data_IF_180946624493
#
_entry.id   IF_180946624493
#
_cell.length_a   1.000
_cell.length_b   1.000
_cell.length_c   1.000
_cell.angle_alpha   90.00
_cell.angle_beta   90.00
_cell.angle_gamma   90.00
#
_symmetry.space_group_name_H-M   'P 1'
#
loop_
_entity.id
_entity.type
_entity.pdbx_description
1 polymer ?
#
# COMPACT_ATOMS: atom_id res chain seq x y z
N UNK A 1 -57.92 -29.90 -20.68
CA UNK A 1 -56.26 -30.42 -21.79
C UNK A 1 -54.99 -29.09 -21.47
N UNK A 2 -55.44 -27.93 -21.21
CA UNK A 2 -55.07 -26.70 -21.42
C UNK A 2 -53.60 -26.69 -19.98
N UNK A 3 -53.84 -27.44 -19.30
CA UNK A 3 -52.78 -27.31 -17.63
C UNK A 3 -51.74 -28.54 -17.99
N UNK A 4 -52.16 -29.20 -19.18
CA UNK A 4 -50.90 -30.13 -18.97
C UNK A 4 -49.71 -30.01 -19.92
N UNK A 5 -49.97 -28.92 -21.21
CA UNK A 5 -49.21 -28.30 -22.08
C UNK A 5 -48.28 -27.25 -21.32
N UNK A 6 -48.51 -26.20 -20.61
CA UNK A 6 -47.67 -25.46 -19.87
C UNK A 6 -46.86 -26.29 -18.71
N UNK A 7 -47.39 -27.58 -17.80
CA UNK A 7 -46.63 -28.38 -17.21
C UNK A 7 -45.49 -29.03 -18.21
N UNK A 8 -45.71 -29.67 -18.98
CA UNK A 8 -44.69 -30.18 -20.30
C UNK A 8 -43.82 -28.93 -20.50
N UNK A 9 -44.10 -28.39 -20.81
CA UNK A 9 -43.37 -26.97 -21.07
C UNK A 9 -42.25 -26.36 -19.86
N UNK A 10 -42.54 -26.26 -18.82
CA UNK A 10 -41.67 -25.80 -17.42
C UNK A 10 -40.82 -27.10 -17.39
N UNK A 11 -41.32 -28.13 -17.23
CA UNK A 11 -40.58 -29.84 -17.12
C UNK A 11 -39.64 -29.32 -17.82
N UNK A 12 -39.86 -29.08 -18.97
CA UNK A 12 -38.73 -29.32 -20.26
C UNK A 12 -37.38 -28.03 -20.38
N UNK A 13 -38.08 -26.91 -19.99
CA UNK A 13 -37.23 -25.81 -19.44
C UNK A 13 -36.37 -25.90 -18.52
N UNK A 14 -36.63 -26.65 -17.11
CA UNK A 14 -36.03 -26.70 -16.02
C UNK A 14 -35.27 -28.08 -16.05
N UNK A 15 -35.75 -28.58 -17.13
CA UNK A 15 -34.54 -29.71 -17.38
C UNK A 15 -33.44 -29.65 -18.43
N UNK A 16 -33.89 -28.64 -18.87
CA UNK A 16 -32.79 -28.26 -19.89
C UNK A 16 -31.54 -27.07 -18.88
N UNK A 17 -32.43 -26.55 -18.14
CA UNK A 17 -31.58 -25.68 -17.59
C UNK A 17 -30.56 -26.78 -16.13
N UNK A 18 -31.23 -27.38 -15.98
CA UNK A 18 -30.69 -28.63 -14.78
C UNK A 18 -29.40 -29.18 -15.89
N UNK A 19 -29.54 -29.87 -17.21
CA UNK A 19 -28.93 -30.27 -18.04
C UNK A 19 -27.69 -29.79 -17.77
N UNK A 20 -27.64 -27.98 -18.47
CA UNK A 20 -26.92 -27.43 -18.74
C UNK A 20 -26.11 -27.03 -17.95
N UNK A 21 -26.60 -26.67 -16.26
CA UNK A 21 -26.22 -26.28 -15.61
C UNK A 21 -25.02 -27.61 -14.96
N UNK A 22 -25.30 -28.69 -15.37
CA UNK A 22 -24.79 -30.20 -15.20
C UNK A 22 -23.58 -30.23 -15.78
N UNK A 23 -23.83 -29.98 -16.97
CA UNK A 23 -22.69 -29.79 -18.25
C UNK A 23 -21.65 -28.69 -17.52
N UNK A 24 -22.02 -27.61 -17.41
CA UNK A 24 -20.70 -26.67 -17.19
C UNK A 24 -20.24 -26.76 -15.44
N UNK A 25 -20.94 -27.56 -14.99
CA UNK A 25 -20.40 -27.90 -13.49
C UNK A 25 -19.62 -29.39 -13.98
N UNK A 26 -19.75 -30.29 -15.14
CA UNK A 26 -18.87 -31.00 -15.05
C UNK A 26 -17.31 -30.19 -16.10
N UNK A 27 -17.60 -29.53 -16.47
CA UNK A 27 -16.44 -28.77 -17.25
C UNK A 27 -15.71 -27.66 -16.20
N UNK A 28 -16.35 -27.16 -15.04
CA UNK A 28 -15.49 -26.43 -14.02
C UNK A 28 -14.71 -27.81 -13.42
N UNK A 29 -15.14 -28.95 -13.03
CA UNK A 29 -14.65 -29.96 -12.49
C UNK A 29 -13.45 -30.48 -12.99
N UNK A 30 -13.49 -30.60 -14.47
CA UNK A 30 -12.54 -30.64 -15.37
C UNK A 30 -11.46 -30.16 -15.72
N UNK A 31 -11.71 -28.87 -15.59
CA UNK A 31 -10.69 -27.67 -15.76
C UNK A 31 -10.07 -27.45 -14.36
N UNK A 32 -10.74 -27.72 -13.10
CA UNK A 32 -10.23 -27.99 -11.65
C UNK A 32 -9.06 -29.27 -11.31
N UNK A 33 -9.48 -30.35 -12.27
CA UNK A 33 -8.78 -31.56 -12.20
C UNK A 33 -7.51 -31.22 -13.04
N UNK A 34 -7.50 -30.91 -13.92
CA UNK A 34 -6.60 -30.38 -15.51
C UNK A 34 -5.30 -29.49 -14.14
N UNK A 35 -6.04 -28.43 -13.76
CA UNK A 35 -5.32 -27.36 -13.14
C UNK A 35 -4.82 -28.03 -11.66
N UNK A 36 -5.01 -28.89 -11.08
CA UNK A 36 -4.30 -29.55 -9.93
C UNK A 36 -3.46 -30.57 -10.19
N UNK A 37 -3.78 -31.40 -11.35
CA UNK A 37 -2.50 -32.33 -11.71
C UNK A 37 -1.46 -31.24 -13.12
N UNK A 38 -1.47 -30.20 -13.29
CA UNK A 38 -0.47 -29.40 -13.52
C UNK A 38 -0.23 -28.95 -12.73
N UNK A 39 -0.28 -28.53 -11.46
CA UNK A 39 0.29 -27.81 -10.24
C UNK A 39 1.31 -28.80 -9.57
N UNK A 40 0.62 -30.32 -9.86
CA UNK A 40 1.25 -31.18 -9.06
C UNK A 40 2.67 -31.36 -9.76
N UNK A 41 2.46 -31.72 -11.58
CA UNK A 41 3.45 -31.77 -12.11
C UNK A 41 4.61 -31.18 -11.99
N UNK A 42 4.32 -29.66 -11.30
CA UNK A 42 4.97 -28.50 -12.01
C UNK A 42 6.01 -28.82 -10.11
N UNK A 43 5.11 -29.56 -8.72
CA UNK A 43 6.14 -29.66 -8.10
C UNK A 43 7.13 -30.77 -8.53
N UNK A 44 6.42 -31.77 -9.16
CA UNK A 44 7.32 -32.98 -9.38
C UNK A 44 8.86 -32.57 -10.24
N UNK A 45 8.33 -31.67 -11.38
CA UNK A 45 9.73 -31.35 -12.37
C UNK A 45 10.38 -30.58 -11.53
N UNK A 46 10.14 -29.62 -10.16
CA UNK A 46 10.93 -28.65 -9.47
C UNK A 46 11.95 -29.50 -8.67
N UNK A 47 11.38 -30.67 -8.26
CA UNK A 47 12.62 -31.59 -7.57
C UNK A 47 13.49 -32.08 -7.93
N UNK A 48 13.28 -32.46 -9.73
CA UNK A 48 14.26 -33.19 -10.74
C UNK A 48 15.06 -32.23 -10.97
N UNK A 49 14.59 -30.71 -11.41
CA UNK A 49 15.54 -29.42 -11.95
C UNK A 49 16.62 -29.68 -10.70
N UNK A 50 16.25 -29.12 -9.50
CA UNK A 50 16.88 -28.44 -8.07
C UNK A 50 17.93 -29.94 -7.97
N UNK A 51 17.59 -31.16 -8.23
CA UNK A 51 18.98 -32.64 -8.50
C UNK A 51 19.46 -32.08 -9.47
N UNK A 52 19.49 -31.83 -10.36
CA UNK A 52 20.36 -30.98 -11.46
C UNK A 52 21.09 -29.76 -11.31
N UNK A 53 20.82 -29.08 -9.95
CA UNK A 53 21.88 -27.94 -9.35
C UNK A 53 21.43 -26.29 -9.59
N UNK A 54 19.27 -26.81 -10.05
CA UNK A 54 19.25 -24.87 -10.09
C UNK A 54 18.64 -24.74 -8.57
N UNK A 55 19.18 -22.94 -8.78
CA UNK A 55 18.72 -22.68 -7.01
C UNK A 55 17.85 -22.93 -6.30
N UNK A 56 18.20 -23.52 -5.20
CA UNK A 56 17.20 -23.79 -3.82
C UNK A 56 15.86 -22.80 -3.71
N UNK A 57 16.22 -21.75 -3.80
CA UNK A 57 15.36 -20.48 -3.68
C UNK A 57 13.59 -21.15 -4.65
N UNK A 58 14.07 -21.19 -5.76
CA UNK A 58 13.12 -21.80 -6.44
C UNK A 58 12.39 -22.76 -6.26
N UNK A 59 12.79 -24.40 -5.93
CA UNK A 59 12.07 -25.51 -5.30
C UNK A 59 11.24 -24.86 -3.59
N UNK A 60 12.06 -23.85 -3.12
CA UNK A 60 11.19 -23.75 -2.28
C UNK A 60 10.22 -23.08 -2.09
N UNK A 61 10.00 -22.23 -3.11
CA UNK A 61 8.61 -20.85 -3.36
C UNK A 61 7.61 -22.53 -4.16
N UNK A 62 8.29 -23.31 -4.53
CA UNK A 62 7.56 -24.22 -5.60
C UNK A 62 6.65 -25.50 -4.67
N UNK A 63 7.41 -25.54 -3.04
CA UNK A 63 7.31 -26.60 -2.41
C UNK A 63 5.88 -25.94 -1.68
N UNK A 64 6.55 -24.72 -0.95
CA UNK A 64 5.78 -23.51 -0.01
C UNK A 64 4.53 -23.32 -0.79
N UNK A 65 4.13 -23.17 -1.84
CA UNK A 65 3.07 -22.88 -3.05
C UNK A 65 2.37 -24.07 -4.05
N UNK A 66 2.52 -25.04 -3.02
CA UNK A 66 1.58 -26.34 -3.34
C UNK A 66 0.27 -26.46 -3.02
N UNK A 67 -0.40 -26.79 -4.58
CA UNK A 67 -1.71 -26.94 -4.17
C UNK A 67 -2.79 -27.31 -3.05
N UNK A 68 -2.07 -27.72 -2.23
CA UNK A 68 -2.38 -29.09 -1.17
C UNK A 68 -3.44 -27.67 -0.07
N UNK A 69 -4.28 -28.51 0.45
CA UNK A 69 -4.86 -27.56 1.69
C UNK A 69 -4.30 -27.62 2.98
N UNK A 70 -3.22 -28.07 3.05
CA UNK A 70 -2.44 -27.65 4.03
C UNK A 70 -1.71 -26.27 4.33
N UNK A 71 -1.86 -26.12 5.44
CA UNK A 71 -1.20 -24.64 5.73
C UNK A 71 -0.17 -24.06 5.08
N UNK A 72 0.57 -23.17 4.89
CA UNK A 72 1.76 -22.97 4.44
C UNK A 72 2.92 -23.16 5.93
N UNK A 73 3.92 -23.70 5.47
CA UNK A 73 4.73 -24.21 6.77
C UNK A 73 5.87 -23.30 7.19
N UNK A 74 5.80 -22.96 8.40
CA UNK A 74 6.52 -21.18 8.46
C UNK A 74 8.41 -22.06 8.57
N UNK A 75 8.86 -23.17 8.19
CA UNK A 75 9.97 -23.77 7.93
C UNK A 75 10.34 -23.15 6.48
N UNK A 76 9.31 -22.91 5.46
CA UNK A 76 10.25 -22.41 4.42
C UNK A 76 10.10 -20.81 4.42
N UNK A 77 9.48 -20.10 5.17
CA UNK A 77 10.10 -18.58 5.55
C UNK A 77 11.29 -18.14 6.29
N UNK A 78 11.48 -19.20 7.12
CA UNK A 78 12.34 -19.30 7.97
C UNK A 78 13.96 -19.89 7.00
N UNK A 79 13.97 -20.76 6.68
CA UNK A 79 14.97 -21.35 5.04
C UNK A 79 15.08 -20.51 3.92
N UNK A 80 14.30 -19.12 3.62
CA UNK A 80 14.16 -18.44 2.65
C UNK A 80 14.99 -16.75 3.47
N UNK A 81 14.07 -16.71 4.71
CA UNK A 81 14.81 -15.56 5.49
C UNK A 81 16.36 -15.83 5.26
N UNK A 82 16.74 -17.21 5.82
CA UNK A 82 18.21 -17.75 6.20
C UNK A 82 19.08 -17.30 4.72
N UNK A 83 18.27 -17.96 3.59
CA UNK A 83 19.00 -17.62 1.90
C UNK A 83 19.29 -16.32 2.16
N UNK A 84 18.23 -15.41 2.24
CA UNK A 84 18.55 -14.04 2.01
C UNK A 84 19.50 -13.07 2.52
N UNK A 85 19.62 -13.41 3.82
CA UNK A 85 20.84 -13.12 4.88
C UNK A 85 22.47 -14.03 4.08
N UNK A 86 22.33 -14.34 4.05
CA UNK A 86 23.76 -15.13 3.33
C UNK A 86 24.16 -14.90 1.59
N UNK A 87 23.31 -14.38 1.02
CA UNK A 87 22.81 -14.36 -0.40
C UNK A 87 21.87 -13.43 -0.80
N UNK A 88 21.96 -12.13 -0.94
CA UNK A 88 21.48 -11.26 -1.75
C UNK A 88 21.10 -11.23 -2.61
N UNK A 89 21.76 -11.97 -3.72
CA UNK A 89 21.33 -12.46 -5.30
C UNK A 89 20.35 -13.11 -5.04
N UNK A 90 19.85 -13.69 -3.89
CA UNK A 90 18.85 -14.91 -3.52
C UNK A 90 17.37 -13.95 -3.58
N UNK A 91 17.59 -12.91 -3.56
CA UNK A 91 16.44 -11.83 -3.77
C UNK A 91 15.77 -11.45 -4.17
N UNK A 92 16.71 -11.52 -5.46
CA UNK A 92 15.59 -11.26 -6.73
C UNK A 92 15.47 -12.42 -7.66
N UNK A 93 16.43 -13.13 -7.67
CA UNK A 93 15.81 -14.99 -7.65
C UNK A 93 14.36 -15.47 -6.80
N UNK A 94 14.56 -14.99 -5.98
CA UNK A 94 12.49 -14.93 -5.44
C UNK A 94 12.13 -14.11 -6.11
N UNK A 95 11.84 -13.05 -5.98
CA UNK A 95 11.09 -12.33 -7.09
C UNK A 95 11.01 -12.66 -7.72
N UNK A 96 11.71 -12.84 -8.65
CA UNK A 96 11.25 -13.71 -10.64
C UNK A 96 11.01 -15.32 -10.10
N UNK A 97 10.88 -15.46 -8.99
CA UNK A 97 10.35 -16.96 -9.24
C UNK A 97 8.92 -17.23 -8.69
N UNK A 98 8.67 -16.03 -7.34
CA UNK A 98 7.41 -15.49 -6.95
C UNK A 98 6.34 -15.49 -8.29
N UNK A 99 7.29 -14.71 -8.98
CA UNK A 99 6.18 -13.49 -9.84
C UNK A 99 5.99 -14.23 -10.99
N UNK A 100 6.83 -15.62 -11.24
CA UNK A 100 6.59 -16.33 -12.17
C UNK A 100 5.63 -17.50 -11.82
N UNK A 101 5.29 -17.63 -10.40
CA UNK A 101 4.81 -18.55 -10.21
C UNK A 101 3.44 -17.81 -9.97
N UNK A 102 3.02 -16.89 -9.67
CA UNK A 102 2.03 -16.39 -9.19
C UNK A 102 1.08 -15.76 -10.76
N UNK A 103 1.84 -15.44 -11.31
CA UNK A 103 1.07 -14.80 -12.48
C UNK A 103 0.80 -15.63 -13.45
N UNK A 104 1.36 -17.62 -13.44
CA UNK A 104 1.50 -18.43 -14.01
C UNK A 104 0.06 -19.32 -14.10
N UNK A 105 -0.08 -19.08 -11.96
CA UNK A 105 -0.90 -20.35 -11.61
C UNK A 105 -2.44 -19.81 -12.66
N UNK A 106 -3.60 -20.90 -12.02
CA UNK A 106 -4.88 -20.57 -12.15
C UNK A 106 -5.28 -21.19 -11.20
N UNK A 107 -4.71 -21.61 -10.43
CA UNK A 107 -5.29 -22.50 -8.91
C UNK A 107 -5.36 -21.39 -7.89
N UNK A 108 -6.52 -21.30 -7.19
CA UNK A 108 -6.75 -20.27 -6.10
C UNK A 108 -5.75 -20.46 -4.54
N UNK A 109 -5.65 -21.84 -4.64
CA UNK A 109 -5.04 -21.98 -3.46
C UNK A 109 -2.87 -21.77 -3.77
N UNK A 110 -2.53 -21.96 -4.92
CA UNK A 110 -1.34 -21.43 -4.84
C UNK A 110 -1.39 -20.42 -5.17
N UNK A 111 -2.20 -19.28 -6.02
CA UNK A 111 -2.55 -17.78 -5.85
C UNK A 111 -2.35 -17.19 -4.42
N UNK A 112 -2.90 -17.94 -3.40
CA UNK A 112 -3.13 -17.40 -2.09
C UNK A 112 -1.85 -17.80 -1.08
N UNK A 113 -1.14 -19.22 -1.14
CA UNK A 113 -0.22 -19.27 -0.76
C UNK A 113 1.15 -18.60 -1.50
N UNK A 114 0.75 -18.06 -2.36
CA UNK A 114 2.17 -17.42 -2.35
C UNK A 114 2.11 -15.60 -2.15
N UNK A 115 0.87 -15.36 -2.24
CA UNK A 115 0.31 -13.99 -1.31
C UNK A 115 0.62 -14.56 0.08
N UNK A 116 0.53 -15.00 0.99
CA UNK A 116 0.76 -15.61 1.91
C UNK A 116 2.18 -15.77 2.41
N UNK A 117 2.84 -16.08 1.62
CA UNK A 117 4.06 -16.59 1.63
C UNK A 117 5.14 -15.13 1.19
N UNK A 118 4.73 -14.25 0.65
CA UNK A 118 4.99 -13.10 0.71
C UNK A 118 4.66 -12.52 1.90
N UNK A 119 3.70 -11.85 2.48
CA UNK A 119 3.27 -11.47 3.56
C UNK A 119 4.35 -11.88 4.59
N UNK A 120 3.97 -12.70 5.12
CA UNK A 120 5.30 -13.71 6.02
C UNK A 120 6.28 -13.43 5.61
N UNK A 121 7.06 -13.02 4.47
CA UNK A 121 8.47 -12.50 4.38
C UNK A 121 8.82 -11.28 4.45
N UNK A 122 7.11 -10.16 4.13
CA UNK A 122 7.24 -9.16 4.65
C UNK A 122 7.11 -8.77 6.15
N UNK A 123 6.38 -9.37 6.99
CA UNK A 123 6.71 -9.35 8.45
C UNK A 123 7.64 -9.97 9.20
N UNK A 124 8.60 -10.69 8.14
CA UNK A 124 9.43 -11.60 9.34
C UNK A 124 11.06 -11.05 9.02
N UNK A 125 11.20 -10.61 7.87
CA UNK A 125 12.33 -9.98 7.07
C UNK A 125 12.48 -8.60 7.91
N UNK A 126 13.96 -8.19 8.55
CA UNK A 126 14.62 -7.09 8.85
C UNK A 126 13.87 -5.65 8.23
N UNK A 127 14.36 -4.49 9.45
CA UNK A 127 13.53 -3.59 8.64
C UNK A 127 14.09 -2.74 7.66
N UNK A 128 15.76 -2.84 7.55
CA UNK A 128 16.13 -2.36 6.47
C UNK A 128 16.65 -3.69 5.94
N UNK A 129 16.37 -4.66 5.64
CA UNK A 129 16.84 -5.74 4.65
C UNK A 129 17.17 -5.23 3.31
N UNK A 130 17.99 -5.73 2.68
CA UNK A 130 18.04 -5.67 0.87
C UNK A 130 16.70 -6.51 0.15
N UNK A 131 16.28 -7.64 0.87
CA UNK A 131 15.09 -8.13 0.75
C UNK A 131 13.83 -6.82 0.43
N UNK A 132 13.62 -6.29 0.98
CA UNK A 132 12.85 -4.90 0.92
C UNK A 132 13.13 -4.31 0.20
N UNK A 133 14.55 -4.04 -0.50
CA UNK A 133 14.75 -3.00 -1.30
C UNK A 133 15.05 -4.02 -3.26
N UNK A 134 14.89 -4.82 -2.78
CA UNK A 134 14.87 -5.88 -4.06
C UNK A 134 13.63 -6.03 -4.72
N UNK A 135 12.82 -6.28 -3.19
CA UNK A 135 11.18 -6.33 -3.80
C UNK A 135 10.72 -4.89 -4.28
N UNK A 136 11.02 -3.67 -4.08
CA UNK A 136 10.69 -2.51 -4.68
C UNK A 136 11.62 -2.55 -5.80
N UNK A 137 12.68 -2.71 -5.82
CA UNK A 137 13.89 -2.58 -7.40
C UNK A 137 13.10 -3.55 -8.28
N UNK A 138 12.49 -4.83 -7.72
CA UNK A 138 11.86 -5.55 -8.54
C UNK A 138 10.78 -5.59 -9.54
N UNK A 139 10.13 -4.44 -8.39
CA UNK A 139 8.51 -3.82 -8.65
C UNK A 139 8.18 -2.61 -9.68
N UNK A 140 9.19 -1.83 -9.13
CA UNK A 140 9.80 -0.90 -10.44
C UNK A 140 9.88 -1.35 -11.59
N UNK A 141 11.19 -2.35 -11.93
CA UNK A 141 11.43 -2.86 -12.89
C UNK A 141 10.27 -3.52 -13.82
N UNK A 142 9.03 -3.88 -13.10
CA UNK A 142 7.95 -4.91 -13.62
C UNK A 142 8.24 -6.38 -13.32
N UNK A 143 9.23 -6.64 -12.95
CA UNK A 143 9.84 -7.98 -13.08
C UNK A 143 8.95 -8.88 -11.99
N UNK A 144 8.24 -7.79 -10.52
CA UNK A 144 7.07 -8.28 -10.11
C UNK A 144 5.79 -7.53 -10.50
N UNK A 145 4.58 -8.30 -10.11
CA UNK A 145 3.57 -7.32 -10.63
C UNK A 145 2.69 -8.16 -10.01
N UNK A 146 1.45 -7.77 -8.78
CA UNK A 146 0.56 -8.40 -8.28
C UNK A 146 -0.46 -8.48 -8.71
N UNK A 147 -0.68 -8.07 -9.88
CA UNK A 147 -1.93 -8.65 -10.76
C UNK A 147 -1.68 -9.58 -11.55
N UNK A 148 -2.60 -10.68 -10.77
CA UNK A 148 -3.06 -12.05 -11.00
C UNK A 148 -4.30 -11.81 -12.43
N UNK A 149 -4.04 -12.45 -13.93
CA UNK A 149 -4.58 -12.32 -14.79
C UNK A 149 -5.95 -13.22 -14.93
N UNK A 150 -5.71 -14.14 -14.52
CA UNK A 150 -7.08 -14.66 -14.19
C UNK A 150 -7.34 -16.08 -13.51
N UNK A 151 -7.83 -16.13 -12.66
CA UNK A 151 -8.19 -17.11 -11.44
C UNK A 151 -9.31 -17.89 -12.18
N UNK A 152 -9.38 -19.11 -12.61
CA UNK A 152 -10.60 -20.45 -13.49
C UNK A 152 -11.35 -20.82 -12.48
N UNK A 153 -10.81 -20.80 -11.10
CA UNK A 153 -12.07 -21.83 -9.99
C UNK A 153 -12.69 -21.60 -9.57
N UNK A 154 -12.90 -20.06 -9.50
CA UNK A 154 -14.34 -19.57 -8.32
C UNK A 154 -13.48 -18.08 -8.47
N UNK A 155 -14.80 -17.22 -8.60
CA UNK A 155 -14.77 -15.44 -8.70
C UNK A 155 -14.50 -15.57 -6.82
N UNK A 156 -15.60 -15.99 -6.06
CA UNK A 156 -15.28 -15.87 -4.76
C UNK A 156 -13.99 -15.54 -4.07
N UNK A 157 -12.78 -16.55 -4.53
CA UNK A 157 -11.77 -16.67 -4.29
C UNK A 157 -11.13 -15.64 -4.83
N UNK A 158 -11.38 -15.68 -6.03
CA UNK A 158 -10.65 -14.61 -7.00
C UNK A 158 -10.41 -13.30 -6.81
N UNK A 159 -11.97 -12.74 -6.36
CA UNK A 159 -12.23 -11.81 -5.39
C UNK A 159 -11.07 -11.31 -4.35
N UNK A 160 -11.38 -12.22 -3.57
CA UNK A 160 -10.16 -12.06 -2.18
C UNK A 160 -8.93 -12.31 -2.72
N UNK A 161 -8.58 -12.63 -3.51
CA UNK A 161 -6.93 -12.58 -3.71
C UNK A 161 -6.79 -11.48 -4.45
N UNK A 162 -7.36 -10.98 -5.50
CA UNK A 162 -7.32 -9.60 -5.78
C UNK A 162 -7.11 -8.18 -4.99
N UNK A 163 -8.03 -8.34 -3.88
CA UNK A 163 -7.88 -7.53 -3.32
C UNK A 163 -6.37 -7.83 -1.89
N UNK A 164 -6.36 -8.90 -1.80
CA UNK A 164 -5.11 -9.36 -1.00
C UNK A 164 -3.98 -9.22 -1.69
N UNK A 165 -3.70 -8.93 -3.26
CA UNK A 165 -2.70 -8.55 -4.10
C UNK A 165 -2.56 -6.96 -3.89
N UNK A 166 -3.85 -6.11 -3.46
CA UNK A 166 -3.32 -4.56 -3.71
C UNK A 166 -3.13 -4.32 -2.30
N UNK A 167 -3.60 -5.26 -1.08
CA UNK A 167 -2.83 -4.59 0.10
C UNK A 167 -1.33 -5.02 0.08
N UNK A 168 -1.06 -6.05 -0.39
CA UNK A 168 0.56 -6.52 -0.16
C UNK A 168 1.03 -5.84 -1.41
N UNK A 169 0.79 -5.03 -2.67
CA UNK A 169 0.78 -4.09 -2.99
C UNK A 169 1.78 -2.47 -2.34
N UNK A 170 0.34 -2.33 -1.60
CA UNK A 170 0.34 -0.40 -1.29
C UNK A 170 0.93 -0.72 0.16
N UNK A 171 0.87 -2.46 0.96
CA UNK A 171 2.40 -2.59 2.68
C UNK A 171 3.05 -2.61 1.83
N UNK A 172 3.93 -2.79 0.11
CA UNK A 172 5.23 -2.55 0.34
C UNK A 172 5.74 -1.24 -0.07
N UNK A 173 4.92 0.20 -0.54
CA UNK A 173 4.45 0.95 -0.62
C UNK A 173 4.91 2.01 0.37
N UNK A 174 4.31 1.53 1.89
CA UNK A 174 4.43 2.44 3.03
C UNK A 174 5.43 2.35 4.07
N UNK A 175 5.82 3.54 4.00
CA UNK A 175 6.56 4.09 5.49
C UNK A 175 6.41 3.38 6.79
N UNK A 176 4.79 2.63 7.09
CA UNK A 176 5.19 1.90 8.17
C UNK A 176 6.09 1.24 8.75
N UNK A 177 6.74 0.43 7.81
CA UNK A 177 7.71 -0.08 8.36
C UNK A 177 9.38 0.43 8.63
N UNK A 178 9.59 2.17 8.09
CA UNK A 178 10.73 2.90 7.75
C UNK A 178 10.23 3.94 9.15
N UNK A 179 9.05 3.92 9.70
CA UNK A 179 8.64 4.95 10.73
C UNK A 179 9.17 4.53 12.45
N UNK A 180 9.53 3.84 12.49
CA UNK A 180 9.89 3.51 14.52
C UNK A 180 11.45 4.11 14.26
N UNK A 181 11.12 4.89 14.96
CA UNK A 181 12.39 6.29 15.19
C UNK A 181 13.68 5.51 15.48
N UNK A 182 14.63 5.80 15.33
CA UNK A 182 15.91 4.81 15.75
C UNK A 182 16.34 6.04 17.08
N UNK A 183 16.10 5.52 17.97
CA UNK A 183 16.27 6.15 19.06
C UNK A 183 17.82 6.62 19.31
N UNK A 184 18.43 7.33 18.60
CA UNK A 184 19.78 7.65 18.79
C UNK A 184 20.51 8.79 17.46
N UNK A 185 19.59 8.76 16.44
CA UNK A 185 19.99 9.97 15.60
C UNK A 185 19.51 11.38 15.32
N UNK A 186 19.02 11.43 16.76
CA UNK A 186 18.31 12.98 17.01
C UNK A 186 18.91 13.32 18.34
N UNK A 187 20.04 13.99 18.07
CA UNK A 187 21.46 14.80 19.19
C UNK A 187 22.10 15.50 17.70
N UNK A 188 22.10 16.57 18.04
CA UNK A 188 22.11 17.41 19.93
C UNK A 188 21.19 18.84 19.50
N UNK A 189 20.53 19.03 18.13
CA UNK A 189 20.03 20.13 17.95
C UNK A 189 18.45 20.77 18.22
N UNK A 190 17.84 20.09 19.16
CA UNK A 190 16.36 19.99 19.29
C UNK A 190 15.86 20.56 20.56
N UNK A 191 16.95 21.20 21.00
CA UNK A 191 16.65 22.14 22.90
C UNK A 191 16.28 23.53 22.79
N UNK A 192 15.51 23.75 21.29
CA UNK A 192 14.85 25.06 20.89
C UNK A 192 13.80 24.65 20.07
N UNK A 193 12.44 24.21 20.48
CA UNK A 193 12.02 23.42 19.56
C UNK A 193 10.92 24.69 19.00
N UNK A 194 11.66 25.26 17.68
CA UNK A 194 10.84 26.37 17.48
C UNK A 194 8.97 25.66 17.00
N UNK A 195 8.16 26.47 16.28
CA UNK A 195 6.92 26.10 15.83
C UNK A 195 6.93 25.34 14.51
N UNK A 196 8.36 26.01 13.85
CA UNK A 196 8.35 25.96 12.39
C UNK A 196 8.54 23.77 12.39
N UNK A 197 10.01 23.47 13.54
CA UNK A 197 9.85 22.35 14.09
C UNK A 197 8.74 21.19 14.47
N UNK A 198 7.81 21.70 15.04
CA UNK A 198 6.49 21.37 15.56
C UNK A 198 5.34 21.20 14.34
N UNK A 199 5.49 21.82 13.20
CA UNK A 199 4.34 22.21 12.17
C UNK A 199 5.14 21.22 11.10
N UNK A 200 6.18 20.92 11.12
CA UNK A 200 7.20 19.62 9.87
C UNK A 200 6.50 18.60 10.47
N UNK A 201 6.81 18.24 11.71
CA UNK A 201 6.81 16.44 12.78
C UNK A 201 5.07 16.72 12.59
N UNK A 202 4.17 16.99 13.10
CA UNK A 202 3.06 16.87 12.77
C UNK A 202 2.39 16.78 11.06
N UNK A 203 3.26 17.94 9.85
CA UNK A 203 2.60 17.43 8.51
C UNK A 203 3.66 15.87 8.17
N UNK A 204 4.61 15.72 8.43
CA UNK A 204 5.30 13.98 8.46
C UNK A 204 4.10 13.08 9.42
N UNK A 205 3.29 13.47 10.21
CA UNK A 205 2.68 12.47 11.03
C UNK A 205 1.22 12.19 9.91
N UNK A 206 0.48 13.69 9.71
CA UNK A 206 -0.44 13.51 8.64
C UNK A 206 -0.15 12.74 7.58
N UNK A 207 1.31 12.66 6.78
CA UNK A 207 0.96 11.94 6.09
C UNK A 207 1.46 10.41 6.03
N UNK A 208 1.73 10.01 7.19
CA UNK A 208 1.80 8.67 7.43
C UNK A 208 1.06 7.99 7.68
N UNK A 209 -0.31 9.17 8.58
CA UNK A 209 -1.64 8.70 9.10
C UNK A 209 -2.22 8.19 6.94
N UNK A 210 -2.08 9.33 6.63
CA UNK A 210 -3.25 9.14 5.02
C UNK A 210 -2.45 7.78 4.78
N UNK A 211 -0.82 7.28 4.25
CA UNK A 211 -0.92 5.93 4.21
C UNK A 211 -1.06 4.63 5.01
N UNK A 212 -1.13 4.54 6.54
CA UNK A 212 -1.83 3.78 7.65
C UNK A 212 -3.06 3.52 6.62
N UNK A 213 -4.21 4.89 7.18
CA UNK A 213 -6.01 4.86 6.22
C UNK A 213 -5.68 3.89 4.58
N UNK A 214 -5.01 4.27 3.80
CA UNK A 214 -5.41 3.91 2.97
C UNK A 214 -5.06 2.42 2.99
N UNK A 215 -4.47 1.60 3.62
CA UNK A 215 -4.17 0.14 4.32
C UNK A 215 -4.91 -0.59 5.00
N UNK A 216 -5.74 0.32 5.87
CA UNK A 216 -6.97 0.03 6.54
C UNK A 216 -8.05 -0.04 5.46
N UNK A 217 -8.49 0.93 4.36
CA UNK A 217 -9.26 0.28 3.13
C UNK A 217 -9.30 -0.71 2.48
N UNK A 218 -7.61 -1.04 2.49
CA UNK A 218 -7.48 -2.35 1.79
C UNK A 218 -7.58 -3.34 2.71
N UNK A 219 -7.57 -3.73 3.72
CA UNK A 219 -7.30 -4.60 4.82
C UNK A 219 -9.26 -4.88 5.06
N UNK A 220 -10.17 -3.48 4.67
CA UNK A 220 -11.34 -4.15 4.25
C UNK A 220 -11.88 -4.68 3.23
N UNK A 221 -11.34 -4.10 2.42
CA UNK A 221 -10.97 -4.50 0.98
C UNK A 221 -11.22 -5.93 0.77
N UNK A 222 -10.60 -6.69 1.65
CA UNK A 222 -9.83 -7.89 2.12
C UNK A 222 -11.49 -8.84 2.50
N UNK A 223 -12.25 -7.99 3.06
CA UNK A 223 -13.34 -9.14 3.69
C UNK A 223 -14.03 -10.26 2.75
N UNK A 224 -13.57 -11.25 3.31
CA UNK A 224 -13.99 -12.67 2.54
C UNK A 224 -15.65 -12.88 2.00
N UNK A 225 -15.77 -12.94 0.95
CA UNK A 225 -17.51 -13.18 0.39
C UNK A 225 -17.84 -14.95 0.01
N UNK A 226 -18.94 -15.38 -0.33
CA UNK A 226 -19.45 -16.86 -0.77
C UNK A 226 -18.73 -18.11 -0.21
N UNK A 227 -18.32 -18.26 -1.01
CA UNK A 227 -17.23 -19.24 -0.72
C UNK A 227 -15.68 -19.44 -0.20
N UNK A 228 -15.10 -18.25 -0.42
CA UNK A 228 -13.88 -17.73 0.18
C UNK A 228 -14.12 -17.69 2.04
N UNK A 229 -15.20 -16.88 2.49
CA UNK A 229 -15.24 -17.04 3.87
C UNK A 229 -15.36 -18.28 4.30
N UNK A 230 -16.11 -19.47 3.62
CA UNK A 230 -16.11 -20.85 4.46
C UNK A 230 -14.79 -21.30 4.87
N UNK A 231 -13.74 -21.28 4.13
CA UNK A 231 -12.42 -21.71 3.77
C UNK A 231 -11.34 -21.80 4.67
N UNK A 232 -10.94 -22.92 5.12
CA UNK A 232 -9.68 -22.26 5.68
C UNK A 232 -8.37 -21.82 5.44
N UNK A 233 -8.13 -22.32 4.72
CA UNK A 233 -6.66 -21.29 3.95
C UNK A 233 -6.97 -19.94 3.83
N UNK A 234 -8.36 -19.59 3.29
CA UNK A 234 -8.59 -18.09 3.53
C UNK A 234 -8.86 -17.36 4.78
N UNK A 235 -9.45 -17.85 5.73
CA UNK A 235 -9.05 -17.66 7.48
C UNK A 235 -7.81 -17.51 8.08
N UNK A 236 -6.73 -19.02 7.20
CA UNK A 236 -5.45 -18.61 8.19
C UNK A 236 -4.50 -17.48 7.47
N UNK A 237 -5.01 -17.38 5.75
CA UNK A 237 -4.53 -15.57 5.84
C UNK A 237 -5.08 -14.42 6.16
N UNK A 238 -6.57 -14.68 6.49
CA UNK A 238 -7.05 -13.35 7.29
C UNK A 238 -6.57 -13.56 9.02
N UNK A 239 -5.86 -14.39 9.52
CA UNK A 239 -4.92 -13.86 10.67
C UNK A 239 -3.89 -13.21 10.54
N UNK A 240 -3.03 -13.04 9.49
CA UNK A 240 -2.11 -12.01 9.06
C UNK A 240 -2.57 -10.60 8.27
N UNK A 241 -3.47 -10.20 7.61
CA UNK A 241 -4.47 -9.19 7.68
C UNK A 241 -4.61 -8.56 8.82
N UNK A 242 -5.66 -9.03 9.33
CA UNK A 242 -6.13 -8.76 10.81
C UNK A 242 -5.05 -8.41 11.81
N UNK A 243 -4.10 -9.31 11.90
CA UNK A 243 -2.82 -8.34 12.36
C UNK A 243 -2.18 -7.36 12.01
N UNK A 244 -2.26 -6.98 10.96
CA UNK A 244 -1.64 -6.21 10.38
C UNK A 244 -2.36 -4.85 10.50
N UNK A 245 -3.80 -5.05 10.84
CA UNK A 245 -4.40 -3.84 10.81
C UNK A 245 -5.03 -3.52 12.10
N UNK A 246 -3.96 -3.69 13.48
CA UNK A 246 -4.38 -3.65 14.59
C UNK A 246 -3.30 -2.49 14.19
N UNK A 247 -1.93 -3.04 14.19
CA UNK A 247 -0.89 -1.91 14.24
C UNK A 247 -1.30 -0.44 12.87
N UNK A 248 -1.53 -0.73 12.25
CA UNK A 248 -2.21 0.37 11.30
C UNK A 248 -3.58 1.04 12.38
N UNK A 249 -4.45 0.51 12.65
CA UNK A 249 -5.35 1.18 13.31
C UNK A 249 -4.76 1.88 14.56
N UNK A 250 -3.88 1.17 15.60
CA UNK A 250 -3.34 1.70 16.97
C UNK A 250 -2.58 2.99 16.05
N UNK A 251 -1.37 2.98 14.83
CA UNK A 251 -1.14 4.10 14.68
C UNK A 251 -1.95 5.40 14.32
N UNK A 252 -2.79 5.23 13.41
CA UNK A 252 -3.88 6.08 13.51
C UNK A 252 -4.91 6.72 14.48
N UNK A 253 -5.05 6.20 15.00
CA UNK A 253 -5.11 6.81 16.67
C UNK A 253 -4.27 7.25 17.73
N UNK A 254 -3.17 6.54 17.27
CA UNK A 254 -1.87 7.60 18.26
C UNK A 254 -1.61 9.04 17.74
N UNK A 255 -1.85 9.07 16.03
CA UNK A 255 -1.48 9.97 14.88
C UNK A 255 -2.14 11.15 14.92
N UNK A 256 -3.63 10.81 15.09
CA UNK A 256 -5.05 11.62 15.70
C UNK A 256 -4.63 12.14 17.02
N UNK A 257 -4.08 11.43 17.90
CA UNK A 257 -4.03 12.68 19.45
C UNK A 257 -2.78 13.42 19.06
N UNK A 258 -1.94 13.17 18.65
CA UNK A 258 -0.84 13.78 18.39
C UNK A 258 -1.05 15.20 16.97
N UNK A 259 -2.11 14.77 16.57
CA UNK A 259 -2.33 15.74 15.35
C UNK A 259 -3.73 16.91 16.07
N UNK A 260 -4.40 15.98 17.47
CA UNK A 260 -4.96 17.44 18.07
C UNK A 260 -4.58 18.13 18.60
N UNK A 261 -3.50 17.48 19.92
CA UNK A 261 -2.47 18.33 20.10
C UNK A 261 -1.60 19.54 19.69
N UNK A 262 -1.27 19.35 18.41
CA UNK A 262 -0.74 20.22 17.36
C UNK A 262 -1.57 21.07 16.35
N UNK A 263 -2.80 20.68 16.47
CA UNK A 263 -4.06 20.98 15.63
C UNK A 263 -4.18 22.86 15.33
N UNK A 264 -3.81 23.58 16.25
CA UNK A 264 -4.06 25.05 16.76
C UNK A 264 -2.98 25.77 15.90
N UNK A 265 -2.15 25.26 16.02
CA UNK A 265 -0.34 25.57 15.02
C UNK A 265 -0.29 25.32 13.29
N UNK A 266 -1.38 24.18 13.09
CA UNK A 266 -0.96 24.37 12.09
C UNK A 266 -1.28 25.57 10.98
N UNK A 267 -0.98 25.81 9.19
CA UNK A 267 -1.17 25.99 8.76
C UNK A 267 -2.54 25.92 7.76
N UNK A 268 -3.43 26.40 7.40
CA UNK A 268 -5.20 26.31 7.08
C UNK A 268 -4.92 25.11 6.00
N UNK A 269 -3.79 25.03 5.07
CA UNK A 269 -3.81 23.86 4.15
C UNK A 269 -3.45 22.63 4.71
N UNK A 270 -2.58 22.57 5.92
CA UNK A 270 -2.44 21.49 6.90
C UNK A 270 -3.52 20.99 7.81
N UNK A 271 -4.05 21.82 8.50
CA UNK A 271 -5.48 21.73 8.96
C UNK A 271 -6.49 20.89 8.25
N UNK A 272 -6.97 21.51 7.14
CA UNK A 272 -7.35 20.79 5.92
C UNK A 272 -7.21 19.60 5.56
N UNK A 273 -5.85 19.34 5.59
CA UNK A 273 -5.39 17.64 5.11
C UNK A 273 -5.76 17.12 7.30
N UNK A 274 -5.53 17.49 7.98
CA UNK A 274 -5.75 16.52 9.27
C UNK A 274 -6.97 16.67 9.79
N UNK A 275 -8.23 17.03 9.47
CA UNK A 275 -9.91 17.27 9.34
C UNK A 275 -10.14 16.15 8.05
N UNK A 276 -9.51 15.70 7.20
CA UNK A 276 -9.76 14.70 6.35
C UNK A 276 -9.40 13.45 7.00
N UNK A 277 -8.01 13.36 7.61
CA UNK A 277 -7.67 11.94 8.43
C UNK A 277 -8.70 12.30 9.31
N UNK A 278 -9.05 13.01 10.29
CA UNK A 278 -10.04 12.55 11.37
C UNK A 278 -11.40 12.20 10.70
N UNK A 279 -12.22 12.84 9.40
CA UNK A 279 -13.54 12.37 9.17
C UNK A 279 -13.53 11.04 8.45
N UNK A 280 -11.70 10.93 7.83
CA UNK A 280 -12.08 9.54 7.29
C UNK A 280 -11.66 8.32 8.66
N UNK A 281 -10.98 8.45 9.55
CA UNK A 281 -11.15 7.48 10.83
C UNK A 281 -12.24 7.14 11.27
N UNK A 282 -13.17 8.09 11.41
CA UNK A 282 -14.58 8.24 11.45
C UNK A 282 -15.35 6.80 11.06
N UNK A 283 -15.25 7.01 9.70
CA UNK A 283 -16.07 6.37 8.69
C UNK A 283 -15.05 4.91 8.67
N UNK A 284 -14.19 4.95 8.81
CA UNK A 284 -13.42 4.03 9.00
C UNK A 284 -13.41 2.88 10.45
N UNK A 285 -13.55 3.56 11.48
CA UNK A 285 -13.74 2.68 12.64
C UNK A 285 -15.01 1.74 12.61
N UNK A 286 -16.00 2.23 11.92
CA UNK A 286 -17.31 1.64 11.94
C UNK A 286 -17.18 0.01 10.80
N UNK A 287 -16.55 0.51 9.84
CA UNK A 287 -16.31 -0.68 8.63
C UNK A 287 -14.79 -1.57 9.27
N UNK A 288 -14.23 -1.29 10.22
CA UNK A 288 -13.40 -2.36 11.06
C UNK A 288 -14.13 -2.36 12.12
N UNK A 289 -14.42 -2.48 13.03
CA UNK A 289 -15.80 -2.69 13.93
C UNK A 289 -16.35 -3.81 13.06
N UNK A 290 -17.17 -3.62 12.22
CA UNK A 290 -18.01 -4.92 11.15
C UNK A 290 -17.25 -5.98 11.06
N UNK A 291 -15.70 -5.37 10.24
CA UNK A 291 -14.89 -6.68 9.74
C UNK A 291 -14.60 -7.62 11.22
N UNK A 292 -14.16 -7.21 12.08
CA UNK A 292 -13.43 -7.82 13.57
C UNK A 292 -14.69 -8.15 14.36
N UNK A 293 -15.92 -7.69 13.96
CA UNK A 293 -16.89 -8.76 14.97
C UNK A 293 -17.23 -10.12 14.31
N UNK A 294 -17.18 -9.60 12.33
CA UNK A 294 -17.04 -11.01 11.53
C UNK A 294 -15.91 -11.79 11.48
N UNK A 295 -14.96 -11.22 11.91
CA UNK A 295 -13.93 -12.38 12.60
C UNK A 295 -14.28 -13.33 13.39
N UNK A 296 -14.58 -12.30 14.77
CA UNK A 296 -14.98 -12.69 15.86
C UNK A 296 -16.27 -13.94 15.78
N UNK A 297 -17.10 -13.80 14.56
CA UNK A 297 -18.16 -14.50 14.33
C UNK A 297 -17.99 -15.86 13.69
N UNK A 298 -16.97 -15.64 12.83
CA UNK A 298 -16.67 -17.23 12.44
C UNK A 298 -15.67 -17.76 12.72
N UNK A 299 -15.01 -17.14 14.07
CA UNK A 299 -14.01 -17.83 14.89
C UNK A 299 -12.38 -18.17 14.01
N UNK A 300 -12.46 -16.43 12.84
CA UNK A 300 -11.22 -16.43 12.79
C UNK A 300 -10.41 -15.37 14.11
N UNK A 301 -8.99 -15.72 14.46
CA UNK A 301 -8.25 -15.10 15.11
C UNK A 301 -8.49 -15.21 16.47
N UNK A 302 -9.34 -16.29 16.73
CA UNK A 302 -10.05 -16.89 18.56
C UNK A 302 -9.14 -16.54 19.62
N UNK A 303 -7.83 -16.63 19.30
CA UNK A 303 -6.37 -15.99 20.14
C UNK A 303 -5.89 -14.86 20.30
N UNK A 304 -6.73 -13.76 19.60
CA UNK A 304 -6.12 -12.50 19.36
C UNK A 304 -7.13 -12.09 20.27
N UNK A 305 -6.48 -10.83 20.94
CA UNK A 305 -7.31 -9.76 21.76
C UNK A 305 -7.19 -9.14 20.64
N UNK A 306 -8.69 -8.43 19.92
CA UNK A 306 -8.99 -7.48 18.97
C UNK A 306 -8.77 -5.79 19.82
N UNK A 307 -8.32 -5.24 19.57
CA UNK A 307 -8.63 -3.45 19.86
C UNK A 307 -9.44 -3.75 19.98
N UNK A 308 -10.26 -2.70 21.21
CA UNK A 308 -11.26 -1.92 21.22
C UNK A 308 -11.62 -0.77 20.50
N UNK A 309 -12.38 -0.15 19.37
CA UNK A 309 -12.64 0.72 18.77
C UNK A 309 -13.55 1.80 19.50
N UNK A 310 -12.46 2.88 19.55
CA UNK A 310 -13.16 3.88 19.86
C UNK A 310 -14.18 4.81 18.39
N UNK A 311 -15.47 4.86 18.53
CA UNK A 311 -16.29 5.63 17.75
C UNK A 311 -16.04 7.13 18.02
N UNK A 312 -15.19 8.09 16.84
CA UNK A 312 -15.17 9.27 16.56
C UNK A 312 -16.82 9.61 16.34
N UNK A 313 -17.16 10.27 17.54
CA UNK A 313 -18.66 11.15 17.30
C UNK A 313 -18.49 12.10 16.51
N UNK A 314 -19.39 12.44 15.76
CA UNK A 314 -19.84 13.35 14.42
C UNK A 314 -19.55 15.20 15.05
N UNK A 315 -20.11 14.93 16.58
CA UNK A 315 -20.19 16.04 17.60
C UNK A 315 -18.47 16.47 17.54
N UNK A 316 -17.97 15.43 18.17
CA UNK A 316 -16.41 15.70 18.13
C UNK A 316 -15.73 16.28 16.83
N UNK A 317 -16.26 15.62 15.52
CA UNK A 317 -15.15 16.34 14.49
C UNK A 317 -16.42 17.62 14.45
N UNK A 318 -17.20 18.07 14.34
CA UNK A 318 -17.75 19.46 14.05
C UNK A 318 -17.17 20.26 15.06
N UNK A 319 -17.53 19.99 16.48
CA UNK A 319 -16.38 21.23 17.22
C UNK A 319 -14.88 21.14 16.84
N UNK A 320 -14.51 20.52 16.24
CA UNK A 320 -12.79 20.30 15.57
C UNK A 320 -13.00 21.39 14.33
N UNK A 321 -14.27 21.17 13.33
CA UNK A 321 -14.06 22.14 12.21
C UNK A 321 -14.50 23.65 12.65
N UNK A 322 -15.43 23.57 13.88
CA UNK A 322 -16.25 25.15 14.02
C UNK A 322 -14.75 25.93 14.75
N UNK A 323 -14.13 25.30 15.64
CA UNK A 323 -12.97 25.97 16.03
C UNK A 323 -12.21 26.71 15.12
N UNK A 324 -11.61 25.55 14.20
CA UNK A 324 -10.87 26.77 12.76
C UNK A 324 -11.38 27.66 11.75
N UNK A 325 -12.80 27.50 11.89
CA UNK A 325 -13.91 28.19 10.87
C UNK A 325 -13.46 29.72 12.13
N UNK A 326 -14.03 29.52 13.66
CA UNK A 326 -13.89 30.87 13.59
C UNK A 326 -11.99 31.52 13.81
N UNK A 327 -11.45 30.15 14.17
CA UNK A 327 -9.78 31.05 14.03
C UNK A 327 -9.26 31.59 13.11
N UNK A 328 -9.71 31.09 12.11
CA UNK A 328 -9.64 31.62 10.19
C UNK A 328 -10.21 33.05 10.20
N UNK A 329 -11.48 32.98 10.56
CA UNK A 329 -12.14 34.13 10.96
C UNK A 329 -11.74 35.31 11.12
N UNK A 330 -11.30 34.78 12.22
CA UNK A 330 -10.55 35.74 13.18
C UNK A 330 -9.00 36.23 12.61
N UNK A 331 -8.46 35.26 12.39
CA UNK A 331 -7.04 35.56 11.11
C UNK A 331 -7.66 36.67 10.17
N UNK A 332 -8.19 36.44 9.21
CA UNK A 332 -8.53 37.49 7.75
C UNK A 332 -9.15 38.79 8.42
N UNK A 333 -9.52 38.65 9.26
CA UNK A 333 -10.38 40.33 10.10
C UNK A 333 -9.10 40.88 10.58
N UNK A 334 -8.21 40.14 11.31
CA UNK A 334 -7.02 40.99 12.00
C UNK A 334 -6.39 40.95 10.44
N UNK A 335 -5.70 40.51 9.86
CA UNK A 335 -4.86 40.83 8.71
C UNK A 335 -5.25 42.43 7.66
N UNK A 336 -6.69 42.35 7.75
CA UNK A 336 -7.10 43.99 6.90
C UNK A 336 -7.35 44.76 8.12
N UNK A 337 -6.76 45.04 9.26
CA UNK A 337 -6.94 46.16 10.14
C UNK A 337 -5.34 46.79 9.89
N UNK A 338 -4.54 46.59 8.90
CA UNK A 338 -3.10 46.62 9.46
C UNK A 338 -2.72 47.70 8.16
N UNK A 339 -3.81 48.22 7.53
CA UNK A 339 -3.75 48.79 6.21
C UNK A 339 -4.31 50.25 6.20
N UNK A 340 -4.66 50.98 7.57
CA UNK A 340 -5.09 51.76 7.77
C UNK A 340 -5.00 52.71 9.04
N UNK A 341 -3.69 53.51 9.20
CA UNK A 341 -3.57 54.70 9.90
C UNK A 341 -1.76 55.15 8.54
N UNK A 342 -1.97 55.75 8.33
CA UNK A 342 -1.59 57.55 8.34
C UNK A 342 -1.62 58.24 7.15
N UNK A 343 -2.66 59.23 7.66
CA UNK A 343 -2.68 60.58 6.63
C UNK A 343 -3.44 61.48 8.06
N UNK A 344 -3.00 63.01 7.65
CA UNK A 344 -1.89 63.99 7.32
C UNK A 344 -1.23 64.46 8.46
N UNK A 345 -0.46 65.33 8.59
CA UNK A 345 -0.27 66.27 8.41
C UNK A 345 0.97 67.30 8.97
N UNK A 346 1.13 68.29 9.15
CA UNK A 346 1.67 69.36 8.22
C UNK A 346 2.51 70.68 7.99
N UNK A 347 2.78 70.77 6.50
CA UNK A 347 3.97 72.17 6.51
C UNK A 347 5.19 71.78 6.42
N UNK A 348 6.41 72.22 5.74
CA UNK A 348 6.04 73.74 5.03
C UNK A 348 7.51 73.68 3.65
N UNK A 349 7.06 74.55 2.87
CA UNK A 349 8.24 75.16 1.77
C UNK A 349 9.95 75.14 1.85
N UNK A 350 10.36 74.15 0.77
CA UNK A 350 10.78 75.11 0.01
C UNK A 350 11.32 74.89 -1.79
N UNK A 351 10.71 75.46 -2.54
CA UNK A 351 11.34 75.56 -4.30
C UNK A 351 12.24 74.29 -5.37
N UNK A 352 11.83 74.73 -6.22
CA UNK A 352 12.43 73.79 -7.47
C UNK A 352 13.40 74.16 -8.50
N UNK A 353 13.85 73.49 -9.09
CA UNK A 353 14.26 73.76 -10.66
C UNK A 353 15.14 73.10 -11.25
N UNK A 354 14.93 72.57 -12.83
CA UNK A 354 15.87 72.15 -13.87
C UNK A 354 16.59 70.44 -13.87
N UNK A 355 16.67 70.07 -15.23
CA UNK A 355 16.46 70.20 -16.50
C UNK A 355 15.95 68.74 -17.52
N UNK A 356 15.25 69.07 -18.13
CA UNK A 356 15.38 68.76 -19.78
C UNK A 356 16.72 68.07 -20.36
N UNK A 357 16.99 67.65 -21.53
CA UNK A 357 16.01 67.12 -22.42
C UNK A 357 16.12 66.13 -23.47
N UNK A 358 15.51 65.52 -24.47
CA UNK A 358 15.24 64.15 -25.21
C UNK A 358 16.73 64.44 -26.14
N UNK A 359 17.06 62.72 -26.12
CA UNK A 359 17.10 62.28 -27.73
C UNK A 359 17.02 60.79 -27.68
N UNK A 360 16.58 60.24 -28.95
CA UNK A 360 16.40 58.73 -29.58
C UNK A 360 17.46 58.40 -30.26
N UNK A 361 17.63 56.81 -30.65
CA UNK A 361 17.64 56.26 -31.90
C UNK A 361 18.03 54.79 -31.00
N UNK A 362 17.56 54.21 -32.48
CA UNK A 362 17.40 52.46 -32.32
C UNK A 362 18.35 51.52 -33.24
N UNK A 363 18.51 50.35 -32.43
CA UNK A 363 18.54 49.10 -33.43
C UNK A 363 18.23 47.70 -32.97
N UNK A 364 18.32 46.50 -33.37
CA UNK A 364 17.58 45.61 -33.28
C UNK A 364 19.03 44.34 -33.77
N UNK A 365 19.30 43.63 -33.00
CA UNK A 365 19.77 42.13 -33.55
C UNK A 365 19.47 40.95 -32.71
N UNK A 366 19.65 39.93 -33.19
CA UNK A 366 19.30 38.33 -33.12
C UNK A 366 20.14 37.43 -32.00
N UNK A 367 19.54 36.16 -31.99
CA UNK A 367 19.96 34.95 -30.90
C UNK A 367 21.14 34.62 -32.12
N UNK A 368 22.16 33.57 -31.55
CA UNK A 368 22.44 32.29 -31.91
C UNK A 368 23.96 32.28 -30.96
N UNK A 369 24.21 31.19 -29.53
CA UNK A 369 23.81 30.25 -29.86
C UNK A 369 25.60 29.11 -30.21
N UNK A 370 25.68 27.98 -28.97
CA UNK A 370 26.79 27.16 -28.96
C UNK A 370 28.28 27.90 -29.00
N UNK A 371 28.98 27.13 -28.24
CA UNK A 371 30.37 27.28 -28.11
C UNK A 371 31.24 26.37 -26.58
N UNK A 372 31.75 25.13 -26.87
CA UNK A 372 32.91 24.83 -26.19
C UNK A 372 33.31 24.11 -26.74
N UNK A 373 34.91 22.93 -26.56
CA UNK A 373 35.43 22.99 -24.96
C UNK A 373 36.98 23.63 -25.03
N UNK A 374 37.77 23.42 -24.13
CA UNK A 374 39.30 23.40 -23.93
C UNK A 374 39.23 21.76 -23.49
N UNK A 375 40.52 21.35 -23.77
CA UNK A 375 41.26 20.24 -23.37
C UNK A 375 42.43 20.00 -23.80
N UNK A 376 43.59 19.26 -22.41
CA UNK A 376 45.07 18.96 -22.65
C UNK A 376 45.33 18.35 -21.77
N UNK A 377 45.33 16.86 -21.76
CA UNK A 377 46.72 15.97 -22.51
C UNK A 377 47.87 16.35 -21.03
N UNK A 378 49.34 15.57 -20.94
CA UNK A 378 49.66 14.26 -21.61
C UNK A 378 50.47 13.38 -20.33
N UNK A 379 50.48 12.18 -20.41
CA UNK A 379 50.31 10.71 -21.19
C UNK A 379 50.74 9.84 -20.24
N UNK A 380 50.50 8.71 -20.87
CA UNK A 380 51.24 7.21 -20.47
C UNK A 380 51.53 6.52 -19.07
N UNK A 381 50.95 5.43 -18.76
CA UNK A 381 51.14 4.22 -19.53
C UNK A 381 51.96 3.36 -19.07
N UNK A 382 51.94 1.89 -18.61
CA UNK A 382 51.84 0.61 -19.28
C UNK A 382 51.26 -0.50 -18.63
N UNK A 383 50.96 -1.95 -19.46
CA UNK A 383 50.53 -3.25 -19.26
C UNK A 383 51.33 -3.69 -18.75
N UNK A 384 50.69 -4.97 -18.08
CA UNK A 384 50.67 -6.63 -18.18
C UNK A 384 50.01 -7.24 -17.67
N UNK A 385 49.72 -8.61 -17.92
CA UNK A 385 48.71 -9.63 -16.90
C UNK A 385 49.90 -10.74 -17.02
N UNK A 386 49.64 -11.62 -16.36
CA UNK A 386 48.26 -12.99 -16.01
C UNK A 386 47.26 -12.70 -15.47
#
# INVERSE_FOLDING_TARGET
MIYNFTCFFFLHHLCKNSFSQSIDMMQRRFKQVLTAVKENCSVGYAKIVTAGGFSNVNLIVIKATSPTDSPLSEKYVQELLKIFAFSPTSCRTFSLSFSRRFRKTRCWRVGLKCLLLLHRLIQSAPQNSEFRLELLRSRANGFISLYQRHIREDEDYASFIRSYARLLNEALDSDLFYSTEVPGVSSEAEAMGTTSSRIKKINKVIEISTQMQSLIDRVIDCRPAGRAARSTAVRMAMKHIIRESFICYQSVCRDINSIEDGLLQLPHRSCAAAIRVYRKAAVQADRLAELYDWCKFVEVCSLYQFPDIERIPESRIQALISSFGIMWQLTESSSSFTSFTNTSESSSFNSPARDETEKKVAATRRNVVVGTPWAISHDSGFAVKP
#
